data_IF_227310263590
#
_entry.id   IF_227310263590
#
_cell.length_a   1.000
_cell.length_b   1.000
_cell.length_c   1.000
_cell.angle_alpha   90.00
_cell.angle_beta   90.00
_cell.angle_gamma   90.00
#
_symmetry.space_group_name_H-M   'P 1'
#
loop_
_entity.id
_entity.type
_entity.pdbx_description
1 polymer ?
#
# COMPACT_ATOMS: atom_id res chain seq x y z
N UNK A 1 0.79 11.87 13.01
CA UNK A 1 1.38 11.32 12.19
C UNK A 1 0.43 10.56 11.19
N UNK A 2 0.34 10.54 10.09
CA UNK A 2 -0.58 9.50 9.06
C UNK A 2 0.07 8.23 9.15
N UNK A 3 -0.63 7.35 8.82
CA UNK A 3 -0.03 6.09 8.22
C UNK A 3 -0.77 5.71 7.35
N UNK A 4 -0.32 5.18 6.05
CA UNK A 4 -0.99 4.09 5.24
C UNK A 4 -0.58 2.79 5.11
N UNK A 5 -1.84 2.00 5.60
CA UNK A 5 -1.78 0.86 5.13
C UNK A 5 -2.29 0.18 4.32
N UNK A 6 -1.70 -0.66 3.22
CA UNK A 6 -1.93 -1.30 2.30
C UNK A 6 -2.05 -2.62 2.29
N UNK A 7 -2.77 -3.35 1.65
CA UNK A 7 -2.62 -4.67 1.98
C UNK A 7 -3.03 -5.94 0.49
N UNK A 8 -1.74 -5.35 -0.52
CA UNK A 8 -1.81 -6.27 -1.48
C UNK A 8 -2.42 -7.83 -1.46
N UNK A 9 -3.22 -8.39 -2.40
CA UNK A 9 -3.59 -9.66 -2.44
C UNK A 9 -3.28 -10.37 -4.33
N UNK A 10 -3.72 -11.41 -4.34
CA UNK A 10 -3.81 -11.73 -5.60
C UNK A 10 -5.90 -11.88 -5.99
N UNK A 11 -5.42 -11.47 -7.19
CA UNK A 11 -6.62 -12.00 -8.04
C UNK A 11 -7.21 -13.46 -7.63
N UNK A 12 -8.48 -13.06 -6.96
CA UNK A 12 -9.71 -14.75 -7.18
C UNK A 12 -10.07 -15.19 -8.21
N UNK A 13 -11.22 -16.05 -8.25
CA UNK A 13 -12.12 -16.19 -9.19
C UNK A 13 -13.21 -15.10 -8.51
N UNK A 14 -13.69 -14.99 -7.38
CA UNK A 14 -14.55 -14.22 -6.81
C UNK A 14 -14.02 -12.69 -6.49
N UNK A 15 -12.71 -11.92 -6.20
CA UNK A 15 -12.32 -11.12 -6.02
C UNK A 15 -11.51 -10.23 -6.96
N UNK A 16 -10.82 -9.35 -7.47
CA UNK A 16 -9.91 -8.80 -8.32
C UNK A 16 -9.54 -8.14 -7.03
N UNK A 17 -7.85 -8.82 -7.24
CA UNK A 17 -6.78 -8.88 -6.48
C UNK A 17 -5.79 -7.50 -6.57
N UNK A 18 -5.42 -6.57 -5.57
CA UNK A 18 -4.89 -5.15 -5.63
C UNK A 18 -3.01 -5.60 -5.68
N UNK A 19 -1.88 -5.06 -6.41
CA UNK A 19 -1.14 -5.37 -6.01
C UNK A 19 -0.75 -3.32 -5.26
N UNK A 20 0.77 -3.53 -4.46
CA UNK A 20 0.66 -2.32 -4.08
C UNK A 20 1.05 -1.62 -4.38
N UNK A 21 1.32 -1.17 -5.90
CA UNK A 21 0.91 -0.22 -6.52
C UNK A 21 -0.19 0.20 -7.35
N UNK A 22 -1.41 -0.60 -7.45
CA UNK A 22 -2.55 0.01 -7.62
C UNK A 22 -3.31 0.27 -6.25
N UNK A 23 -3.17 0.10 -5.13
CA UNK A 23 -3.19 0.58 -3.57
C UNK A 23 -3.26 1.65 -3.44
N UNK A 24 -1.77 1.85 -3.60
CA UNK A 24 -0.86 3.54 -3.62
C UNK A 24 -1.66 4.35 -4.48
N UNK A 25 -2.03 4.07 -5.87
CA UNK A 25 -2.81 5.37 -7.06
C UNK A 25 -3.75 5.05 -6.36
N UNK A 26 -4.70 4.19 -6.01
CA UNK A 26 -6.37 4.89 -5.34
C UNK A 26 -6.10 5.62 -4.52
N UNK A 27 -4.66 5.29 -3.11
CA UNK A 27 -4.34 6.11 -2.11
C UNK A 27 -4.38 7.63 -2.71
N UNK A 28 -3.67 7.95 -4.00
CA UNK A 28 -3.33 9.07 -4.53
C UNK A 28 -4.58 9.59 -5.34
N UNK A 29 -5.68 8.88 -5.69
CA UNK A 29 -6.50 9.45 -6.55
C UNK A 29 -7.56 9.89 -5.55
N UNK A 30 -7.88 9.35 -4.36
CA UNK A 30 -8.43 10.19 -3.32
C UNK A 30 -8.26 11.25 -2.71
N UNK A 31 -6.92 10.86 -2.06
CA UNK A 31 -6.07 12.35 -1.64
C UNK A 31 -6.24 13.74 -2.99
N UNK A 32 -6.84 13.59 -4.60
CA UNK A 32 -6.62 14.26 -5.10
C UNK A 32 -8.36 14.64 -5.41
N UNK A 33 -9.23 13.78 -5.20
CA UNK A 33 -10.48 14.06 -4.97
C UNK A 33 -10.81 14.81 -3.83
N UNK A 34 -10.17 14.98 -2.86
CA UNK A 34 -10.80 15.26 -1.81
C UNK A 34 -9.93 16.79 -1.88
N UNK A 35 -8.64 17.02 -2.11
CA UNK A 35 -8.19 18.29 -1.89
C UNK A 35 -8.45 18.95 -3.43
N UNK A 36 -9.74 18.50 -4.24
CA UNK A 36 -10.21 19.44 -5.41
C UNK A 36 -11.69 19.88 -4.58
N UNK A 37 -11.88 19.12 -4.22
CA UNK A 37 -13.70 19.35 -3.19
C UNK A 37 -12.85 20.64 -1.95
N UNK A 38 -12.03 20.72 -1.87
CA UNK A 38 -11.61 21.55 -0.43
C UNK A 38 -10.98 22.56 -1.17
N UNK A 39 -10.88 22.66 -2.49
CA UNK A 39 -9.99 24.07 -3.19
C UNK A 39 -8.64 23.91 -2.90
N UNK A 40 -7.85 23.08 -2.30
CA UNK A 40 -6.64 22.70 -1.86
C UNK A 40 -6.35 23.22 -0.76
N UNK A 41 -7.35 23.99 0.45
CA UNK A 41 -7.14 24.29 1.60
C UNK A 41 -6.49 23.58 2.44
N UNK A 42 -6.36 22.08 2.43
CA UNK A 42 -5.98 21.19 3.16
C UNK A 42 -4.63 20.78 3.32
N UNK A 43 -3.40 21.55 3.70
CA UNK A 43 -2.40 21.54 3.68
C UNK A 43 -1.47 20.22 3.92
N UNK A 44 -2.50 18.90 4.87
CA UNK A 44 -2.55 18.23 5.57
C UNK A 44 -2.43 17.00 4.27
N UNK A 45 -3.61 17.40 3.26
CA UNK A 45 -3.81 16.45 1.90
C UNK A 45 -2.77 16.75 1.13
N UNK A 46 -2.40 18.18 1.21
CA UNK A 46 -1.11 18.25 -0.35
C UNK A 46 0.20 17.26 0.06
N UNK A 47 0.30 17.69 1.50
CA UNK A 47 1.50 16.67 2.01
C UNK A 47 1.37 15.18 1.78
N UNK A 48 0.53 14.93 2.60
CA UNK A 48 -0.06 13.17 1.87
C UNK A 48 0.10 13.22 0.18
N UNK A 49 -0.92 13.64 -0.46
CA UNK A 49 -0.54 13.84 -1.89
C UNK A 49 1.14 13.36 -2.32
N UNK A 50 1.98 14.80 -1.76
CA UNK A 50 3.11 14.63 -2.45
C UNK A 50 3.94 13.54 -1.74
N UNK A 51 3.81 12.90 -0.94
CA UNK A 51 4.32 11.85 0.11
C UNK A 51 4.20 10.76 -1.04
N UNK A 52 3.04 10.30 -0.87
CA UNK A 52 2.33 9.41 -1.82
C UNK A 52 2.57 8.96 -3.48
N UNK A 53 2.81 10.01 -3.89
CA UNK A 53 3.86 10.35 -5.10
C UNK A 53 4.97 10.14 -5.18
N UNK A 54 5.51 10.71 -3.99
CA UNK A 54 6.98 10.24 -3.92
C UNK A 54 7.72 9.08 -3.99
N UNK A 55 6.82 8.68 -3.11
CA UNK A 55 7.05 7.05 -2.86
C UNK A 55 6.77 6.52 -4.27
N UNK A 56 5.64 6.30 -4.97
CA UNK A 56 5.53 5.67 -6.26
C UNK A 56 6.76 6.29 -7.11
N UNK A 57 7.20 7.25 -7.30
CA UNK A 57 8.63 7.52 -8.20
C UNK A 57 9.60 6.85 -7.77
N UNK A 58 9.78 6.68 -6.62
CA UNK A 58 11.22 6.17 -5.66
C UNK A 58 11.41 4.62 -6.08
N UNK A 59 12.84 4.33 -6.44
CA UNK A 59 13.33 3.24 -6.44
C UNK A 59 12.90 1.75 -4.81
N UNK A 60 13.02 2.45 -4.03
CA UNK A 60 12.28 1.89 -3.04
C UNK A 60 11.23 1.09 -3.39
N UNK A 61 10.11 1.89 -3.80
CA UNK A 61 8.54 1.30 -4.26
C UNK A 61 8.66 0.27 -4.93
N UNK A 62 9.42 -0.04 -5.91
CA UNK A 62 9.88 -1.20 -6.48
C UNK A 62 10.35 -2.16 -5.95
N UNK A 63 11.43 -1.75 -4.84
CA UNK A 63 11.71 -3.02 -4.19
C UNK A 63 10.81 -3.63 -3.23
N UNK A 64 9.79 -2.80 -2.82
CA UNK A 64 8.90 -3.30 -1.89
C UNK A 64 7.64 -4.06 -2.89
N UNK A 65 7.49 -4.01 -3.99
CA UNK A 65 6.31 -4.46 -4.36
C UNK A 65 6.95 -5.39 -4.82
N UNK A 66 8.06 -6.08 -5.31
CA UNK A 66 8.68 -7.12 -5.31
C UNK A 66 8.76 -8.01 -4.60
N UNK A 67 8.98 -7.32 -3.06
CA UNK A 67 9.23 -8.51 -1.94
C UNK A 67 7.68 -8.86 -1.46
N UNK A 68 6.67 -7.81 -2.06
CA UNK A 68 5.20 -8.16 -1.46
C UNK A 68 4.82 -9.45 -2.28
N UNK A 69 5.34 -8.86 -3.71
CA UNK A 69 4.58 -10.01 -4.68
C UNK A 69 5.38 -11.23 -4.23
N UNK A 70 6.88 -11.23 -3.93
CA UNK A 70 7.36 -12.86 -3.43
C UNK A 70 6.39 -13.19 -2.27
N UNK A 71 6.00 -12.54 -1.09
CA UNK A 71 5.85 -13.08 0.05
C UNK A 71 4.00 -13.94 -0.43
N UNK A 72 3.49 -12.96 -1.15
CA UNK A 72 2.12 -13.63 -1.76
C UNK A 72 1.86 -14.97 -2.13
N UNK A 73 3.31 -15.01 -3.22
CA UNK A 73 3.90 -15.97 -4.20
C UNK A 73 4.01 -17.52 -3.43
N UNK A 74 4.48 -17.06 -2.05
CA UNK A 74 4.78 -18.67 -1.27
C UNK A 74 3.35 -18.44 -0.15
N UNK A 75 1.90 -17.45 -0.66
CA UNK A 75 0.87 -18.12 0.16
C UNK A 75 1.11 -17.62 1.28
N UNK A 76 1.71 -16.11 1.25
CA UNK A 76 1.47 -15.48 2.97
C UNK A 76 0.51 -14.17 2.50
N UNK A 77 0.17 -13.60 3.63
CA UNK A 77 -0.36 -12.69 3.96
C UNK A 77 0.58 -11.41 4.05
N UNK A 78 0.24 -10.56 3.41
CA UNK A 78 1.65 -9.41 3.32
C UNK A 78 0.37 -8.02 3.97
N UNK A 79 0.74 -7.41 4.68
CA UNK A 79 0.14 -5.84 5.02
C UNK A 79 1.80 -5.09 4.97
N UNK A 80 1.47 -3.88 4.16
CA UNK A 80 2.83 -2.66 3.90
C UNK A 80 2.08 -1.47 4.71
N UNK A 81 2.65 -1.40 5.81
CA UNK A 81 2.13 -0.15 6.76
C UNK A 81 3.57 1.35 5.98
N UNK A 82 3.13 2.42 5.72
CA UNK A 82 3.85 3.47 4.92
C UNK A 82 3.47 4.93 6.18
N UNK A 83 4.96 5.33 6.83
CA UNK A 83 4.06 6.75 7.38
C UNK A 83 5.21 7.77 6.95
N UNK A 84 4.49 8.86 7.20
CA UNK A 84 5.25 10.03 6.43
C UNK A 84 5.82 10.96 7.58
N UNK A 85 7.41 11.34 7.91
CA UNK A 85 7.69 11.70 9.32
C UNK A 85 8.80 12.30 8.83
N UNK A 86 8.53 13.88 9.10
CA UNK A 86 9.97 14.87 9.01
C UNK A 86 10.96 15.14 7.50
N UNK A 87 9.93 14.73 6.18
CA UNK A 87 10.16 14.78 5.20
C UNK A 87 10.99 13.21 5.00
N UNK A 88 11.39 12.27 5.79
CA UNK A 88 11.54 11.09 5.58
C UNK A 88 10.47 9.66 5.75
N UNK A 89 9.92 9.18 3.98
CA UNK A 89 9.12 7.93 4.35
C UNK A 89 9.83 6.79 5.15
N UNK A 90 9.01 6.73 5.83
CA UNK A 90 9.44 5.29 6.73
C UNK A 90 8.54 4.27 5.97
N UNK A 91 8.63 3.13 6.27
CA UNK A 91 7.91 1.40 5.95
C UNK A 91 7.96 0.27 6.52
N UNK A 92 6.95 -0.55 6.62
CA UNK A 92 7.34 -1.99 7.33
C UNK A 92 6.41 -2.28 6.47
N UNK A 93 7.08 -3.47 6.51
CA UNK A 93 6.35 -4.97 5.92
C UNK A 93 5.92 -6.11 6.95
N UNK A 94 4.85 -6.22 6.78
CA UNK A 94 3.94 -7.59 8.20
C UNK A 94 3.41 -8.70 7.57
N UNK A 95 4.29 -9.83 7.55
CA UNK A 95 3.75 -10.51 6.95
C UNK A 95 3.41 -11.98 7.67
N UNK A 96 2.21 -12.37 6.89
CA UNK A 96 1.29 -13.61 7.90
C UNK A 96 1.06 -14.85 7.55
N UNK A 97 1.73 -15.52 7.81
CA UNK A 97 0.52 -17.22 7.78
C UNK A 97 -0.42 -17.36 6.85
N UNK A 98 -0.96 -17.62 6.00
CA UNK A 98 -2.45 -17.67 5.17
C UNK A 98 -2.88 -19.01 5.89
N UNK A 99 -4.02 -18.79 6.73
CA UNK A 99 -4.45 -20.10 7.48
C UNK A 99 -5.38 -20.84 6.34
N UNK A 100 -4.77 -20.86 4.99
CA UNK A 100 -5.61 -21.38 4.03
C UNK A 100 -4.38 -22.95 4.28
N UNK A 101 -3.59 -23.01 4.43
CA UNK A 101 -2.56 -23.69 4.67
C UNK A 101 -2.69 -24.84 5.73
N UNK A 102 -3.61 -24.95 6.18
CA UNK A 102 -4.14 -25.98 7.80
C UNK A 102 -4.95 -26.86 7.18
N UNK A 103 -5.97 -26.40 6.15
CA UNK A 103 -6.99 -27.46 6.20
C UNK A 103 -6.52 -28.53 5.05
N UNK A 104 -5.51 -28.73 4.11
CA UNK A 104 -5.40 -29.62 3.48
C UNK A 104 -4.89 -30.40 3.97
N UNK A 105 -4.40 -31.00 5.24
CA UNK A 105 -3.20 -31.74 5.86
C UNK A 105 -4.50 -32.23 7.27
N UNK A 106 -5.75 -32.42 6.98
CA UNK A 106 -5.93 -32.87 7.86
C UNK A 106 -7.53 -34.48 7.39
#
# INVERSE_FOLDING_TARGET
MESIDLEPNYSTSQIPGKCLKCLAEQQLDSCLRQLLVEQGDSKQLQARYASILSFLKSPESKKLRDEAERYLAEGKNVKVKISFQDDEMKYWIEVTESQAQKEEMR
#
